data_IF_663310861404
#
_entry.id   IF_663310861404
#
_cell.length_a   1.000
_cell.length_b   1.000
_cell.length_c   1.000
_cell.angle_alpha   90.00
_cell.angle_beta   90.00
_cell.angle_gamma   90.00
#
_symmetry.space_group_name_H-M   'P 1'
#
loop_
_entity.id
_entity.type
_entity.pdbx_description
1 polymer ?
#
# COMPACT_ATOMS: atom_id res chain seq x y z
N UNK A 1 14.05 27.18 22.88
CA UNK A 1 14.99 26.51 22.30
C UNK A 1 14.66 27.07 20.20
N UNK A 2 15.45 27.90 19.79
CA UNK A 2 14.92 28.04 18.51
C UNK A 2 16.11 27.74 17.75
N UNK A 3 15.30 27.10 16.07
CA UNK A 3 15.97 26.78 15.21
C UNK A 3 17.28 28.12 14.86
N UNK A 4 18.68 28.03 15.21
CA UNK A 4 19.75 28.65 14.68
C UNK A 4 20.09 28.59 13.62
N UNK A 5 19.59 29.67 12.15
CA UNK A 5 20.21 29.69 11.02
C UNK A 5 21.52 29.64 10.98
N UNK A 6 22.88 29.12 11.28
CA UNK A 6 23.98 28.77 11.42
C UNK A 6 24.64 27.91 11.05
N UNK A 7 23.38 26.58 10.99
CA UNK A 7 23.82 25.42 10.63
C UNK A 7 22.91 24.90 9.92
N UNK A 8 23.35 24.20 8.63
CA UNK A 8 22.41 23.55 7.45
C UNK A 8 21.54 22.55 8.25
N UNK A 9 21.92 21.68 8.72
CA UNK A 9 21.79 20.60 9.71
C UNK A 9 21.46 20.55 11.18
N UNK A 10 19.83 20.62 11.38
CA UNK A 10 19.60 20.74 13.05
C UNK A 10 19.31 19.14 12.57
N UNK A 11 19.95 19.06 14.38
CA UNK A 11 19.52 17.56 14.61
C UNK A 11 18.34 17.65 16.09
N UNK A 12 17.48 17.53 16.41
CA UNK A 12 16.69 17.37 17.47
C UNK A 12 16.81 15.70 18.58
N UNK A 13 16.69 15.97 19.51
CA UNK A 13 16.94 15.04 19.82
C UNK A 13 15.26 15.11 21.37
N UNK A 14 14.21 14.25 21.01
CA UNK A 14 13.43 14.21 22.19
C UNK A 14 13.31 12.82 22.84
N UNK A 15 12.72 12.72 24.38
CA UNK A 15 12.36 11.67 24.81
C UNK A 15 11.15 10.75 24.36
N UNK A 16 11.20 9.52 24.30
CA UNK A 16 9.97 8.88 24.17
C UNK A 16 8.72 9.50 24.12
N UNK A 17 8.31 10.15 25.34
CA UNK A 17 6.77 10.51 25.77
C UNK A 17 6.67 11.86 24.96
N UNK A 18 7.20 12.52 24.21
CA UNK A 18 6.70 13.55 23.23
C UNK A 18 6.42 13.17 21.63
N UNK A 19 6.45 12.00 21.74
CA UNK A 19 5.95 11.56 20.57
C UNK A 19 4.39 10.34 20.93
N UNK A 20 4.55 9.96 22.30
CA UNK A 20 3.38 9.01 22.37
C UNK A 20 2.26 9.59 23.46
N UNK A 21 2.38 10.64 24.12
CA UNK A 21 1.15 11.16 24.95
C UNK A 21 0.75 12.45 24.18
N UNK A 22 -0.73 12.19 24.00
CA UNK A 22 -1.42 13.59 22.76
C UNK A 22 -1.19 15.06 22.92
N UNK A 23 -0.63 14.86 24.29
CA UNK A 23 -0.52 16.61 25.19
C UNK A 23 0.62 16.99 25.08
N UNK A 24 2.12 16.20 25.12
CA UNK A 24 3.68 16.52 24.61
C UNK A 24 3.75 16.05 23.41
N UNK A 25 2.87 15.14 22.31
CA UNK A 25 3.03 15.68 21.25
C UNK A 25 2.45 16.34 20.40
N UNK A 26 1.23 17.18 20.88
CA UNK A 26 0.52 18.60 20.69
C UNK A 26 1.96 19.86 20.71
N UNK A 27 2.55 19.91 21.92
CA UNK A 27 3.32 20.63 22.18
C UNK A 27 4.70 21.00 21.35
N UNK A 28 5.08 18.90 21.10
CA UNK A 28 5.73 18.94 20.16
C UNK A 28 5.58 19.84 18.83
N UNK A 29 4.96 19.74 18.79
CA UNK A 29 4.14 19.56 17.11
C UNK A 29 3.98 21.54 17.03
N UNK A 30 3.36 21.84 17.60
CA UNK A 30 3.74 23.64 18.10
C UNK A 30 5.01 24.15 17.99
N UNK A 31 5.96 23.63 18.65
CA UNK A 31 7.38 23.63 18.45
C UNK A 31 8.28 23.57 17.32
N UNK A 32 7.77 22.54 16.76
CA UNK A 32 8.28 22.31 15.18
C UNK A 32 7.65 23.38 14.23
N UNK A 33 6.42 23.56 14.45
CA UNK A 33 5.77 24.82 13.40
C UNK A 33 6.23 26.41 13.55
N UNK A 34 6.51 26.66 15.14
CA UNK A 34 6.90 27.57 15.54
C UNK A 34 8.17 28.24 15.24
N UNK A 35 9.32 26.90 14.74
CA UNK A 35 10.38 26.99 14.31
C UNK A 35 10.57 26.55 13.12
N UNK A 36 9.72 26.04 12.31
CA UNK A 36 9.84 25.58 10.68
C UNK A 36 9.25 27.01 9.84
N UNK A 37 8.37 27.89 10.50
CA UNK A 37 7.84 29.49 9.77
C UNK A 37 8.78 30.44 10.09
N UNK A 38 10.23 30.15 10.61
CA UNK A 38 11.15 31.00 10.93
C UNK A 38 11.96 30.31 9.25
N UNK A 39 11.67 29.71 9.07
CA UNK A 39 12.62 29.18 7.57
C UNK A 39 12.64 29.59 6.64
N UNK A 40 13.12 30.35 5.78
CA UNK A 40 13.12 30.97 4.50
C UNK A 40 13.58 29.91 3.55
N UNK A 41 13.10 28.66 3.20
CA UNK A 41 13.71 27.50 2.44
C UNK A 41 12.50 27.03 1.62
N UNK A 42 12.78 26.75 0.64
CA UNK A 42 11.58 26.53 -0.42
C UNK A 42 11.58 25.03 0.01
N UNK A 43 12.35 24.00 -0.06
CA UNK A 43 12.21 22.52 0.80
C UNK A 43 13.12 22.72 1.80
N UNK A 44 11.83 21.61 2.86
CA UNK A 44 12.79 21.79 3.86
C UNK A 44 12.29 19.76 4.06
N UNK A 45 14.19 18.90 4.17
CA UNK A 45 14.24 17.51 4.11
C UNK A 45 13.93 17.21 5.97
N UNK A 46 13.53 16.73 6.31
CA UNK A 46 12.61 16.26 7.18
C UNK A 46 12.90 15.20 7.40
N UNK A 47 13.85 14.26 8.21
CA UNK A 47 14.56 12.94 8.27
C UNK A 47 13.89 12.59 10.12
N UNK A 48 13.05 11.54 10.43
CA UNK A 48 12.75 11.08 11.42
C UNK A 48 12.11 9.64 11.69
N UNK A 49 12.39 9.35 12.82
CA UNK A 49 11.67 8.07 13.52
C UNK A 49 10.20 8.23 14.21
N UNK A 50 9.69 9.04 13.62
CA UNK A 50 8.09 9.50 14.37
C UNK A 50 7.27 8.37 13.39
N UNK A 51 6.16 7.66 14.54
CA UNK A 51 5.58 6.66 14.24
C UNK A 51 3.45 7.11 14.53
N UNK A 52 3.64 8.21 15.58
CA UNK A 52 2.40 8.73 15.18
C UNK A 52 2.59 10.36 14.53
N UNK A 53 1.40 10.67 13.75
CA UNK A 53 1.40 12.16 13.43
C UNK A 53 1.21 12.96 14.19
N UNK A 54 2.23 14.30 13.94
CA UNK A 54 2.90 15.39 14.41
C UNK A 54 1.39 16.31 14.07
N UNK A 55 1.01 16.48 13.08
CA UNK A 55 0.51 17.53 12.11
C UNK A 55 -0.89 17.14 12.18
N UNK A 56 -2.05 17.71 12.18
CA UNK A 56 -3.73 18.01 12.27
C UNK A 56 -3.83 16.62 11.15
N UNK A 57 -4.78 16.16 11.14
CA UNK A 57 -5.15 15.33 10.58
C UNK A 57 -5.72 15.99 9.15
N UNK A 58 -6.16 16.92 8.86
CA UNK A 58 -6.66 17.94 8.08
C UNK A 58 -5.65 18.37 7.49
N UNK A 59 -4.90 17.91 6.63
CA UNK A 59 -4.08 18.19 6.19
C UNK A 59 -4.13 18.17 4.34
N UNK A 60 -4.28 19.03 3.48
CA UNK A 60 -4.88 18.84 2.27
C UNK A 60 -3.83 17.59 2.10
N UNK A 61 -5.01 17.19 0.94
CA UNK A 61 -4.50 15.28 0.47
C UNK A 61 -3.44 16.25 -0.92
N UNK A 62 -2.23 15.35 -0.78
CA UNK A 62 -1.33 14.95 -1.99
C UNK A 62 -1.41 14.44 -2.75
N UNK A 63 -2.14 15.00 -3.82
CA UNK A 63 -1.97 13.98 -4.95
C UNK A 63 -0.44 13.46 -5.70
N UNK A 64 -1.05 12.02 -6.01
CA UNK A 64 0.12 11.40 -6.31
C UNK A 64 0.78 12.23 -7.53
N UNK A 65 1.77 11.57 -8.14
CA UNK A 65 2.68 12.32 -9.43
C UNK A 65 1.84 11.96 -10.38
N UNK A 66 1.67 12.51 -11.53
CA UNK A 66 0.52 12.55 -12.90
C UNK A 66 1.18 11.05 -13.46
N UNK A 67 2.97 10.75 -13.43
CA UNK A 67 3.32 9.62 -14.39
C UNK A 67 2.86 8.24 -13.18
N UNK A 68 3.21 8.25 -11.70
CA UNK A 68 2.21 7.02 -11.11
C UNK A 68 0.37 6.75 -11.26
N UNK A 69 0.13 8.08 -11.69
CA UNK A 69 -1.11 7.94 -12.12
C UNK A 69 -1.75 7.20 -13.34
N UNK A 70 -0.48 7.88 -14.50
CA UNK A 70 -0.91 7.35 -15.86
C UNK A 70 -0.50 5.97 -16.00
N UNK A 71 0.57 5.08 -14.93
CA UNK A 71 0.81 3.75 -15.05
C UNK A 71 -0.20 3.15 -14.33
N UNK A 72 -1.01 3.44 -13.49
CA UNK A 72 -1.89 2.42 -12.50
C UNK A 72 -3.21 2.62 -13.04
N UNK A 73 -3.70 4.06 -13.97
CA UNK A 73 -4.33 3.69 -15.33
C UNK A 73 -3.86 2.71 -16.04
N UNK A 74 -3.18 2.41 -16.51
CA UNK A 74 -2.67 1.61 -18.26
C UNK A 74 -2.69 0.58 -17.19
N UNK A 75 -2.32 0.14 -16.07
CA UNK A 75 -2.39 -1.55 -15.64
C UNK A 75 -4.27 -1.81 -15.18
N UNK A 76 -5.01 -0.45 -14.86
CA UNK A 76 -6.07 -0.90 -14.63
C UNK A 76 -6.75 -1.21 -16.05
N UNK A 77 -6.48 -0.38 -16.85
CA UNK A 77 -7.62 -0.52 -18.66
C UNK A 77 -6.88 -2.16 -19.04
N UNK A 78 -5.60 -2.44 -19.01
CA UNK A 78 -4.68 -3.92 -19.62
C UNK A 78 -5.62 -4.85 -18.91
N UNK A 79 -6.32 -4.58 -17.62
CA UNK A 79 -6.42 -5.86 -16.27
C UNK A 79 -8.40 -6.02 -16.47
N UNK A 80 -8.94 -4.46 -16.64
CA UNK A 80 -10.51 -4.55 -16.64
C UNK A 80 -11.25 -5.67 -17.74
N UNK A 81 -11.90 -6.37 -17.49
CA UNK A 81 -12.30 -6.46 -15.90
C UNK A 81 -11.86 -7.35 -14.56
N UNK A 82 -11.49 -6.85 -13.71
CA UNK A 82 -10.86 -7.65 -12.97
C UNK A 82 -10.80 -7.78 -11.50
N UNK A 83 -10.31 -8.89 -10.38
CA UNK A 83 -10.73 -8.87 -8.82
C UNK A 83 -9.37 -8.72 -8.16
N UNK A 84 -9.25 -7.58 -7.59
CA UNK A 84 -7.91 -7.12 -7.05
C UNK A 84 -8.17 -7.81 -5.81
N UNK A 85 -6.82 -8.25 -4.90
CA UNK A 85 -6.63 -9.18 -4.18
C UNK A 85 -5.39 -8.96 -3.25
N UNK A 86 -6.26 -8.26 -1.90
CA UNK A 86 -4.88 -7.88 -1.02
C UNK A 86 -4.55 -8.91 0.08
N UNK A 87 -3.36 -9.32 0.21
CA UNK A 87 -2.88 -10.46 1.25
C UNK A 87 -1.73 -10.13 2.10
N UNK A 88 -1.89 -9.66 2.82
CA UNK A 88 -0.22 -9.01 4.08
C UNK A 88 -0.41 -10.10 4.65
N UNK A 89 0.73 -10.82 4.79
CA UNK A 89 0.98 -12.45 5.58
C UNK A 89 2.28 -11.39 6.18
N UNK A 90 2.68 -10.75 6.02
CA UNK A 90 3.62 -10.22 7.16
C UNK A 90 3.10 -9.53 8.90
N UNK A 91 3.88 -10.19 10.05
CA UNK A 91 2.89 -10.09 11.46
C UNK A 91 1.38 -10.39 11.03
N UNK A 92 0.77 -12.00 10.62
CA UNK A 92 -0.41 -12.63 10.72
C UNK A 92 -0.29 -12.75 11.62
N UNK A 93 -1.17 -13.33 12.76
CA UNK A 93 -1.78 -14.26 13.62
C UNK A 93 -3.08 -14.81 13.40
N UNK A 94 -2.68 -15.75 13.63
CA UNK A 94 -2.16 -16.62 14.75
C UNK A 94 -0.64 -17.66 13.74
N UNK A 95 0.14 -18.08 14.11
CA UNK A 95 1.28 -18.77 13.54
C UNK A 95 1.15 -19.23 12.29
N UNK A 96 2.23 -18.89 11.58
CA UNK A 96 2.58 -19.37 10.35
C UNK A 96 2.11 -20.83 9.83
N UNK A 97 1.58 -21.56 10.56
CA UNK A 97 1.02 -23.10 10.03
C UNK A 97 -0.29 -22.81 9.34
N UNK A 98 -0.69 -22.01 9.27
CA UNK A 98 -2.26 -21.33 8.48
C UNK A 98 -2.10 -21.00 7.75
N UNK A 99 -1.32 -20.87 7.01
CA UNK A 99 -0.87 -19.77 5.78
C UNK A 99 -1.25 -21.04 4.32
N UNK A 100 -0.84 -22.05 4.11
CA UNK A 100 -1.50 -22.82 3.66
C UNK A 100 -3.04 -23.18 3.32
N UNK A 101 -4.07 -23.46 4.62
CA UNK A 101 -5.49 -23.18 4.42
C UNK A 101 -5.76 -22.10 4.17
N UNK A 102 -5.37 -20.81 4.59
CA UNK A 102 -5.88 -19.58 4.19
C UNK A 102 -5.40 -19.39 2.94
N UNK A 103 -4.63 -19.93 1.87
CA UNK A 103 -4.65 -20.18 0.33
C UNK A 103 -5.37 -20.72 0.10
N UNK A 104 -5.87 -21.77 0.70
CA UNK A 104 -7.00 -22.72 -0.28
C UNK A 104 -7.96 -22.35 -0.07
N UNK A 105 -8.60 -21.55 1.52
CA UNK A 105 -9.91 -20.58 1.65
C UNK A 105 -9.80 -19.83 0.01
N UNK A 106 -8.58 -18.92 0.09
CA UNK A 106 -8.73 -17.92 -0.82
C UNK A 106 -9.09 -18.43 -2.58
N UNK A 107 -8.47 -19.86 -2.79
CA UNK A 107 -8.77 -20.11 -4.04
C UNK A 107 -10.05 -20.70 -3.90
N UNK A 108 -10.60 -21.19 -2.86
CA UNK A 108 -11.96 -21.85 -3.23
C UNK A 108 -13.15 -20.33 -3.26
N UNK A 109 -12.96 -19.10 -2.62
CA UNK A 109 -13.67 -18.10 -2.68
C UNK A 109 -13.33 -17.37 -4.29
N UNK A 110 -12.17 -17.49 -4.48
CA UNK A 110 -12.01 -17.14 -6.29
C UNK A 110 -12.36 -17.53 -6.71
N UNK A 111 -12.50 -18.97 -6.72
CA UNK A 111 -13.02 -19.61 -7.94
C UNK A 111 -15.15 -19.46 -8.11
N UNK A 112 -15.47 -19.22 -6.76
CA UNK A 112 -16.82 -19.11 -6.88
C UNK A 112 -16.92 -17.61 -7.45
N UNK A 113 -16.32 -16.48 -6.75
CA UNK A 113 -16.40 -15.20 -7.34
C UNK A 113 -15.91 -15.03 -8.90
N UNK A 114 -15.14 -15.44 -9.11
CA UNK A 114 -14.52 -15.64 -10.87
C UNK A 114 -16.23 -16.31 -11.40
N UNK A 115 -16.24 -17.54 -11.24
CA UNK A 115 -17.69 -17.96 -11.93
C UNK A 115 -19.03 -17.28 -12.04
N UNK A 116 -19.06 -16.85 -10.45
CA UNK A 116 -20.48 -15.68 -10.22
C UNK A 116 -20.13 -14.66 -11.27
N UNK A 117 -19.33 -13.82 -11.06
CA UNK A 117 -19.26 -12.41 -11.84
C UNK A 117 -18.87 -12.24 -13.39
N UNK A 118 -18.12 -13.48 -14.00
CA UNK A 118 -17.44 -13.78 -14.97
C UNK A 118 -16.25 -13.18 -15.19
N UNK A 119 -15.75 -12.69 -14.41
CA UNK A 119 -14.58 -12.19 -14.03
C UNK A 119 -13.36 -13.15 -14.14
N UNK A 120 -12.05 -12.39 -15.91
CA UNK A 120 -11.19 -13.51 -15.38
C UNK A 120 -9.60 -13.21 -14.62
N UNK A 121 -9.46 -11.57 -14.89
CA UNK A 121 -8.34 -11.39 -14.68
C UNK A 121 -8.29 -11.01 -13.09
N UNK A 122 -6.83 -11.25 -12.42
CA UNK A 122 -6.85 -11.49 -11.14
C UNK A 122 -5.65 -10.61 -10.91
N UNK A 123 -5.72 -9.16 -9.95
CA UNK A 123 -4.55 -8.48 -9.55
C UNK A 123 -4.55 -9.07 -8.06
N UNK A 124 -3.14 -9.41 -7.74
CA UNK A 124 -2.49 -9.91 -6.36
C UNK A 124 -1.31 -9.10 -5.63
N UNK A 125 -2.17 -8.20 -4.45
CA UNK A 125 -0.80 -7.45 -4.24
C UNK A 125 -0.75 -8.17 -2.22
N UNK A 126 0.46 -8.24 -2.24
CA UNK A 126 0.92 -8.95 -1.03
C UNK A 126 2.07 -8.30 -1.22
N UNK A 127 2.77 -8.60 0.18
CA UNK A 127 4.05 -8.31 1.29
C UNK A 127 5.03 -9.20 1.16
N UNK A 128 4.61 -10.79 0.87
CA UNK A 128 5.80 -11.83 0.78
C UNK A 128 6.59 -11.54 -0.67
N UNK A 129 7.39 -12.20 -0.43
CA UNK A 129 8.45 -11.76 -1.68
C UNK A 129 8.31 -12.90 -2.55
N UNK A 130 7.58 -12.61 -3.96
CA UNK A 130 7.45 -13.46 -5.02
C UNK A 130 8.59 -14.15 -5.52
N UNK A 131 10.33 -13.60 -5.14
CA UNK A 131 11.36 -14.43 -5.03
C UNK A 131 12.10 -14.55 -4.41
N UNK A 132 11.82 -14.26 -2.98
CA UNK A 132 12.85 -14.70 -2.12
C UNK A 132 12.97 -16.01 -0.84
N UNK A 133 14.00 -16.37 -1.59
CA UNK A 133 14.52 -17.65 -0.42
C UNK A 133 14.77 -18.07 1.01
N UNK A 134 13.47 -17.15 1.51
CA UNK A 134 13.41 -17.04 2.78
C UNK A 134 12.73 -18.64 3.73
N UNK A 135 13.30 -19.04 4.36
CA UNK A 135 13.23 -20.18 5.03
C UNK A 135 11.55 -20.87 5.76
N UNK A 136 10.72 -20.50 4.85
CA UNK A 136 9.29 -20.71 5.93
C UNK A 136 8.26 -21.51 4.99
N UNK A 137 8.59 -22.52 5.02
CA UNK A 137 7.81 -23.79 4.46
C UNK A 137 6.46 -23.54 4.21
N UNK A 138 5.81 -23.39 5.09
CA UNK A 138 3.74 -23.04 5.18
C UNK A 138 4.02 -21.74 3.78
N UNK A 139 4.65 -21.09 4.02
CA UNK A 139 4.90 -19.55 3.10
C UNK A 139 5.05 -20.14 1.92
N UNK A 140 5.85 -21.25 1.28
CA UNK A 140 5.98 -21.44 0.06
C UNK A 140 4.90 -22.21 -0.15
N UNK A 141 4.48 -23.27 0.62
CA UNK A 141 3.44 -24.00 -0.03
C UNK A 141 1.87 -23.01 -0.20
N UNK A 142 1.78 -22.35 0.46
CA UNK A 142 1.05 -21.49 0.20
C UNK A 142 0.81 -20.60 -1.22
N UNK A 143 2.20 -19.84 -1.37
CA UNK A 143 1.92 -19.33 -2.85
C UNK A 143 2.24 -20.74 -4.20
N UNK A 144 2.64 -21.78 -3.69
CA UNK A 144 2.61 -23.00 -4.52
C UNK A 144 0.95 -23.34 -4.88
N UNK A 145 0.40 -23.50 -3.89
CA UNK A 145 -1.05 -23.43 -3.79
C UNK A 145 -1.54 -22.34 -4.64
N UNK A 146 -1.04 -21.00 -4.37
CA UNK A 146 -1.97 -19.65 -5.47
C UNK A 146 -1.38 -20.07 -6.86
N UNK A 147 -0.36 -20.22 -7.22
CA UNK A 147 0.31 -20.03 -7.99
C UNK A 147 0.18 -21.55 -8.92
N UNK A 148 0.07 -22.28 -8.66
CA UNK A 148 -0.71 -23.50 -9.29
C UNK A 148 -2.47 -23.85 -9.79
N UNK A 149 -3.23 -22.82 -9.01
CA UNK A 149 -4.24 -22.79 -9.05
C UNK A 149 -4.88 -21.53 -9.91
N UNK A 150 -3.86 -20.26 -10.02
CA UNK A 150 -4.35 -19.27 -10.48
C UNK A 150 -3.20 -18.18 -10.88
N UNK A 151 -3.58 -17.80 -12.30
CA UNK A 151 -2.74 -16.77 -12.79
C UNK A 151 -2.34 -15.47 -12.34
N UNK A 152 -2.19 -14.83 -11.67
CA UNK A 152 -1.48 -13.87 -11.05
C UNK A 152 -0.94 -12.69 -11.92
N UNK A 153 -2.16 -11.56 -12.10
CA UNK A 153 -1.04 -10.27 -12.44
C UNK A 153 -0.46 -9.59 -11.07
N UNK A 154 0.89 -9.31 -10.90
CA UNK A 154 1.42 -8.45 -9.94
C UNK A 154 2.34 -7.54 -10.81
N UNK A 155 2.51 -6.22 -10.26
CA UNK A 155 3.23 -5.18 -10.72
C UNK A 155 4.75 -6.04 -11.32
N UNK A 156 5.45 -6.93 -10.32
CA UNK A 156 6.48 -7.76 -10.85
C UNK A 156 5.71 -8.71 -12.19
N UNK A 157 5.14 -9.41 -12.47
CA UNK A 157 4.36 -10.46 -13.47
C UNK A 157 4.44 -9.16 -14.68
N UNK A 158 3.70 -8.30 -14.29
CA UNK A 158 3.04 -7.03 -15.57
C UNK A 158 4.22 -6.53 -16.18
N UNK A 159 5.25 -6.68 -15.72
CA UNK A 159 6.48 -6.00 -16.37
C UNK A 159 5.81 -4.24 -16.27
N UNK A 160 4.92 -4.00 -15.95
CA UNK A 160 4.35 -2.32 -16.22
C UNK A 160 5.45 -1.63 -16.10
N UNK A 161 6.51 -1.74 -15.54
CA UNK A 161 7.81 -1.06 -15.48
C UNK A 161 8.42 -1.13 -16.65
N UNK A 162 8.57 -1.70 -17.54
CA UNK A 162 9.36 -1.87 -18.65
C UNK A 162 9.47 -0.53 -19.42
N UNK A 163 7.93 0.12 -19.39
CA UNK A 163 8.20 1.71 -20.02
C UNK A 163 8.79 2.51 -19.41
N UNK A 164 8.02 2.59 -18.07
CA UNK A 164 9.25 3.64 -17.35
C UNK A 164 10.63 3.46 -16.75
N UNK A 165 11.31 2.26 -17.21
CA UNK A 165 12.82 1.77 -16.90
C UNK A 165 13.01 2.22 -18.56
N UNK A 166 12.65 1.65 -19.21
CA UNK A 166 13.45 1.87 -20.73
C UNK A 166 13.44 2.89 -21.67
N UNK A 167 13.16 4.13 -20.50
CA UNK A 167 13.93 5.69 -21.18
C UNK A 167 15.68 5.65 -21.27
N UNK A 168 15.95 6.01 -21.89
CA UNK A 168 17.65 5.20 -21.83
C UNK A 168 18.09 6.34 -21.58
N UNK A 169 17.81 7.54 -20.86
CA UNK A 169 18.14 8.55 -19.87
C UNK A 169 18.28 8.32 -17.95
N UNK A 170 17.42 6.77 -17.90
CA UNK A 170 17.04 7.17 -16.46
C UNK A 170 17.64 5.71 -16.11
N UNK A 171 18.47 5.46 -15.98
CA UNK A 171 19.17 4.38 -15.13
C UNK A 171 19.63 4.47 -13.71
N UNK A 172 19.74 5.77 -13.07
CA UNK A 172 19.75 6.49 -12.01
C UNK A 172 18.62 6.59 -11.30
N UNK A 173 17.57 6.79 -11.98
CA UNK A 173 16.29 6.88 -11.51
C UNK A 173 15.46 5.89 -11.33
N UNK A 174 15.81 4.30 -11.84
CA UNK A 174 15.20 2.86 -11.77
C UNK A 174 15.14 2.58 -10.04
N UNK A 175 16.07 3.36 -9.01
CA UNK A 175 16.00 2.62 -7.69
C UNK A 175 14.47 3.24 -6.76
N UNK A 176 13.90 4.44 -7.29
CA UNK A 176 12.93 5.22 -6.79
C UNK A 176 11.90 4.39 -7.15
N UNK A 177 11.76 3.96 -8.26
CA UNK A 177 10.41 2.93 -8.31
C UNK A 177 10.55 1.58 -8.22
N UNK A 178 11.61 1.21 -7.66
CA UNK A 178 11.70 -0.31 -7.13
C UNK A 178 11.75 -0.14 -5.89
N UNK A 179 11.19 1.16 -4.95
CA UNK A 179 11.12 1.50 -3.73
C UNK A 179 9.87 0.93 -3.25
N UNK A 180 9.43 0.58 -2.15
CA UNK A 180 8.28 -0.46 -1.12
C UNK A 180 7.61 0.75 -1.37
N UNK A 181 7.54 2.00 -1.51
CA UNK A 181 6.61 3.16 -1.22
C UNK A 181 5.90 3.26 -2.63
N UNK A 182 6.56 3.26 -4.14
CA UNK A 182 6.23 3.73 -4.88
C UNK A 182 5.08 2.25 -5.48
N UNK A 183 5.41 1.00 -4.69
CA UNK A 183 4.78 0.16 -5.67
C UNK A 183 3.60 0.20 -4.45
N UNK A 184 3.71 0.03 -3.16
CA UNK A 184 2.28 0.31 -2.42
C UNK A 184 0.93 1.44 -3.01
N UNK A 185 1.83 2.68 -3.50
CA UNK A 185 0.94 3.44 -3.97
C UNK A 185 0.37 2.54 -5.04
N UNK A 186 0.86 2.34 -6.21
CA UNK A 186 0.25 1.69 -7.09
C UNK A 186 -0.61 0.80 -7.16
N UNK A 187 -0.23 -0.64 -6.15
CA UNK A 187 -0.85 -1.30 -5.27
C UNK A 187 -2.77 -1.02 -4.77
N UNK A 188 -2.50 0.16 -4.22
CA UNK A 188 -3.15 0.87 -3.25
C UNK A 188 -4.34 1.37 -4.67
N UNK A 189 -3.50 2.17 -6.08
CA UNK A 189 -4.50 2.66 -6.71
C UNK A 189 -5.31 1.83 -7.72
N UNK A 190 -4.57 0.14 -7.99
CA UNK A 190 -5.54 -0.53 -8.67
C UNK A 190 -6.87 -0.84 -7.80
N UNK A 191 -5.96 -1.40 -6.73
CA UNK A 191 -7.39 -2.13 -5.86
C UNK A 191 -8.44 -0.96 -5.44
N UNK A 192 -8.43 0.20 -5.24
CA UNK A 192 -9.26 1.06 -5.46
C UNK A 192 -10.32 1.13 -7.09
N UNK A 193 -9.70 1.07 -8.07
CA UNK A 193 -9.84 1.04 -9.10
C UNK A 193 -10.39 -0.68 -9.73
N UNK A 194 -10.17 -1.83 -8.55
CA UNK A 194 -10.77 -3.14 -9.41
C UNK A 194 -12.44 -2.99 -9.42
N UNK A 195 -12.66 -3.79 -10.36
CA UNK A 195 -14.59 -4.34 -10.67
C UNK A 195 -14.57 -5.06 -8.94
N UNK A 196 -14.04 -5.36 -8.55
CA UNK A 196 -14.12 -6.51 -6.97
C UNK A 196 -12.57 -6.26 -6.50
N UNK A 197 -13.08 -6.50 -5.13
CA UNK A 197 -11.95 -5.83 -3.82
C UNK A 197 -12.10 -7.35 -2.89
N UNK A 198 -10.94 -8.16 -2.77
CA UNK A 198 -10.71 -9.45 -1.79
C UNK A 198 -9.67 -8.93 -0.59
N UNK A 199 -10.10 -9.35 0.40
CA UNK A 199 -9.04 -9.26 1.19
C UNK A 199 -8.95 -10.22 2.27
N UNK A 200 -7.84 -10.49 3.29
CA UNK A 200 -7.96 -11.35 4.16
C UNK A 200 -9.04 -11.38 5.00
N UNK A 201 -9.57 -12.81 5.54
CA UNK A 201 -10.50 -12.49 7.12
C UNK A 201 -9.37 -12.68 7.75
N UNK A 202 -9.55 -12.03 9.41
CA UNK A 202 -8.96 -12.02 10.50
C UNK A 202 -7.73 -12.70 10.97
N UNK A 203 -8.21 -14.39 10.72
CA UNK A 203 -7.42 -15.44 10.82
C UNK A 203 -6.31 -15.61 10.44
N UNK A 204 -6.17 -15.23 8.70
CA UNK A 204 -5.37 -15.36 7.79
C UNK A 204 -4.71 -14.27 7.13
N UNK A 205 -4.37 -13.04 8.32
CA UNK A 205 -3.25 -11.93 7.58
C UNK A 205 -3.95 -10.68 8.88
N UNK A 206 -3.16 -9.95 8.05
CA UNK A 206 -3.44 -8.61 9.18
C UNK A 206 -4.84 -8.14 9.37
N UNK A 207 -5.06 -7.19 10.48
CA UNK A 207 -6.39 -7.10 10.68
C UNK A 207 -6.84 -5.93 9.66
N UNK A 208 -8.49 -5.38 9.72
CA UNK A 208 -9.24 -5.11 8.79
C UNK A 208 -8.99 -3.93 9.20
N UNK A 209 -8.39 -3.11 10.39
CA UNK A 209 -7.66 -2.18 10.50
C UNK A 209 -6.75 -1.55 9.91
N UNK A 210 -5.88 -2.16 8.95
CA UNK A 210 -4.83 -1.66 8.14
C UNK A 210 -5.46 -0.48 7.22
N UNK A 211 -4.32 0.68 7.35
CA UNK A 211 -4.47 1.56 6.81
C UNK A 211 -4.94 1.76 5.11
N UNK A 212 -4.06 0.42 4.53
CA UNK A 212 -4.16 0.31 3.06
C UNK A 212 -5.66 0.02 2.93
N UNK A 213 -6.21 -0.62 3.72
CA UNK A 213 -7.38 -1.34 3.44
C UNK A 213 -8.77 -0.38 3.73
N UNK A 214 -8.82 0.49 5.00
CA UNK A 214 -9.52 1.56 5.20
C UNK A 214 -9.26 2.63 3.94
N UNK A 215 -8.20 2.89 3.38
CA UNK A 215 -7.84 3.80 2.24
C UNK A 215 -8.26 3.78 1.38
N UNK A 216 -8.29 2.23 0.80
CA UNK A 216 -9.18 1.73 -0.59
C UNK A 216 -10.52 1.77 -0.13
N UNK A 217 -11.28 1.18 0.76
CA UNK A 217 -12.58 1.03 0.90
C UNK A 217 -13.11 2.45 1.22
N UNK A 218 -12.75 3.31 1.59
CA UNK A 218 -12.91 4.46 1.59
C UNK A 218 -13.04 5.38 0.66
N UNK A 219 -11.84 5.30 -0.32
CA UNK A 219 -12.19 5.93 -1.66
C UNK A 219 -12.95 4.97 -2.96
N UNK A 220 -12.98 3.94 -2.57
CA UNK A 220 -14.22 3.29 -3.12
C UNK A 220 -15.53 3.41 -2.87
N UNK A 221 -15.97 3.78 -1.56
CA UNK A 221 -17.14 4.42 -0.79
C UNK A 221 -17.40 5.98 -2.05
N UNK A 222 -16.58 6.37 -1.64
CA UNK A 222 -15.83 7.62 -2.09
C UNK A 222 -16.83 8.09 -4.29
N UNK A 223 -16.14 6.55 -4.85
CA UNK A 223 -16.65 6.74 -6.14
C UNK A 223 -17.60 6.03 -6.55
N UNK A 224 -18.23 5.11 -5.53
CA UNK A 224 -19.72 4.46 -5.61
C UNK A 224 -20.28 5.67 -5.23
N UNK A 225 -20.62 6.11 -4.61
CA UNK A 225 -21.29 7.15 -4.37
C UNK A 225 -21.57 8.59 -5.54
N UNK A 226 -20.40 8.74 -6.08
CA UNK A 226 -19.89 9.29 -7.49
C UNK A 226 -20.81 8.95 -8.49
N UNK A 227 -21.41 7.46 -8.71
CA UNK A 227 -22.43 6.99 -9.43
C UNK A 227 -21.07 6.01 -10.19
N UNK A 228 -20.01 5.35 -9.89
CA UNK A 228 -19.17 4.07 -10.41
C UNK A 228 -19.91 3.53 -10.07
N UNK A 229 -20.67 2.98 -11.17
CA UNK A 229 -21.21 1.41 -11.32
C UNK A 229 -20.26 0.35 -11.72
N UNK A 230 -19.24 0.49 -11.65
CA UNK A 230 -18.03 -0.75 -12.27
C UNK A 230 -17.61 -1.35 -10.68
N UNK A 231 -17.61 -0.82 -9.80
CA UNK A 231 -17.06 -1.09 -8.39
C UNK A 231 -18.27 -2.25 -7.88
N UNK A 232 -17.96 -3.49 -8.19
CA UNK A 232 -18.99 -4.30 -7.52
C UNK A 232 -19.73 -4.44 -6.19
N UNK A 233 -17.77 -4.05 -5.60
CA UNK A 233 -17.88 -4.06 -3.93
C UNK A 233 -17.53 -3.01 -3.20
N UNK A 234 -17.79 -3.03 -1.85
CA UNK A 234 -16.21 -1.86 -1.20
C UNK A 234 -15.21 -2.88 -0.87
N UNK A 235 -15.62 -4.31 -0.37
CA UNK A 235 -14.62 -5.12 0.35
C UNK A 235 -15.61 -6.40 0.38
N UNK A 236 -14.60 -7.59 0.13
CA UNK A 236 -15.64 -8.79 0.98
C UNK A 236 -13.95 -9.58 1.46
N UNK A 237 -14.09 -10.00 2.25
CA UNK A 237 -13.24 -11.20 2.98
C UNK A 237 -13.49 -12.66 2.56
N UNK A 238 -12.56 -13.18 2.41
CA UNK A 238 -12.53 -14.40 1.86
C UNK A 238 -12.54 -15.65 3.23
#
# INVERSE_FOLDING_TARGET
MKFNNDSIFKKIRTGKGFWILDETRSQFSKFLIDNLKEIDEEIILLNHEIRKPFFSNNLPKIEYSKRILQEADRIVNDLQPFISIYWRTVNALPTSSQLPECAQRLVETLKRVKTSLGIENVYLTTDYPMISSGKNQDYHKAMEILNSTIKFNTWITMKSFNNLLKNDNIRENTKEFNGRGINGILDKLIAINSDYFLTNPPDCGINYKDDFILDVTSSRSELMNEGNQRLLNLITHW
#
